data_IF_210816971530
#
_entry.id   IF_210816971530
#
_cell.length_a   1.000
_cell.length_b   1.000
_cell.length_c   1.000
_cell.angle_alpha   90.00
_cell.angle_beta   90.00
_cell.angle_gamma   90.00
#
_symmetry.space_group_name_H-M   'P 1'
#
loop_
_entity.id
_entity.type
_entity.pdbx_description
1 polymer ?
#
# COMPACT_ATOMS: atom_id res chain seq x y z
N UNK A 1 -2.74 9.49 -10.89
CA UNK A 1 -1.58 10.06 -12.37
C UNK A 1 -0.88 9.88 -10.99
N UNK A 2 0.92 8.97 -11.11
CA UNK A 2 1.52 9.40 -10.95
C UNK A 2 2.53 10.85 -11.08
N UNK A 3 2.98 11.33 -10.27
CA UNK A 3 3.37 13.12 -10.19
C UNK A 3 4.44 12.72 -11.63
N UNK A 4 4.07 13.17 -12.53
CA UNK A 4 4.75 14.02 -13.41
C UNK A 4 5.39 15.37 -13.26
N UNK A 5 6.02 15.54 -13.19
CA UNK A 5 6.52 17.03 -12.68
C UNK A 5 5.83 18.27 -12.27
N UNK A 6 6.10 18.20 -10.91
CA UNK A 6 6.50 19.42 -10.13
C UNK A 6 6.32 18.96 -8.72
N UNK A 7 7.86 18.52 -8.43
CA UNK A 7 8.43 18.93 -6.75
C UNK A 7 7.43 18.99 -5.28
N UNK A 8 6.50 20.00 -5.41
CA UNK A 8 5.99 20.95 -4.73
C UNK A 8 4.27 20.51 -3.54
N UNK A 9 3.85 19.24 -4.09
CA UNK A 9 2.62 18.57 -3.10
C UNK A 9 2.97 17.52 -2.72
N UNK A 10 2.44 16.68 -1.52
CA UNK A 10 2.64 15.61 -1.08
C UNK A 10 1.14 15.21 -1.05
N UNK A 11 0.23 15.88 -1.50
CA UNK A 11 -1.16 15.65 -1.89
C UNK A 11 -1.18 15.03 -3.62
N UNK A 12 -2.32 14.04 -3.97
CA UNK A 12 -2.58 13.71 -5.27
C UNK A 12 -3.87 13.13 -5.17
N UNK A 13 -4.49 13.48 -6.47
CA UNK A 13 -6.04 13.33 -6.22
C UNK A 13 -6.65 14.45 -5.90
N UNK A 14 -8.46 14.68 -5.65
CA UNK A 14 -8.95 12.74 -4.80
C UNK A 14 -9.36 12.50 -6.32
N UNK A 15 -9.16 11.02 -5.93
CA UNK A 15 -9.03 10.14 -7.30
C UNK A 15 -10.59 9.13 -6.42
N UNK A 16 -11.70 8.78 -7.50
CA UNK A 16 -12.56 7.94 -7.22
C UNK A 16 -12.31 6.43 -7.21
N UNK A 17 -12.26 6.02 -5.93
CA UNK A 17 -11.69 4.53 -5.56
C UNK A 17 -13.17 3.64 -5.89
N UNK A 18 -12.29 2.73 -6.24
CA UNK A 18 -13.94 1.49 -6.41
C UNK A 18 -14.31 1.00 -4.46
N UNK A 19 -13.16 1.02 -4.33
CA UNK A 19 -13.38 0.39 -2.64
C UNK A 19 -13.30 1.63 -1.33
N UNK A 20 -12.65 2.82 -1.59
CA UNK A 20 -12.74 3.93 -0.49
C UNK A 20 -13.29 5.20 -1.31
N UNK A 21 -13.97 4.97 -2.08
CA UNK A 21 -15.12 6.11 -2.75
C UNK A 21 -13.82 7.12 -2.83
N UNK A 22 -14.83 8.93 -2.72
CA UNK A 22 -13.59 9.97 -3.14
C UNK A 22 -12.14 9.87 -2.13
N UNK A 23 -11.18 9.34 -2.58
CA UNK A 23 -9.82 9.31 -1.72
C UNK A 23 -8.52 10.15 -2.03
N UNK A 24 -8.44 11.18 -1.07
CA UNK A 24 -7.60 12.34 -1.50
C UNK A 24 -5.72 11.57 -1.09
N UNK A 25 -5.22 11.16 -1.74
CA UNK A 25 -3.55 10.78 -1.68
C UNK A 25 -3.19 11.71 -0.78
N UNK A 26 -1.85 10.68 0.04
CA UNK A 26 -0.81 11.66 0.65
C UNK A 26 0.50 10.59 0.74
N UNK A 27 1.15 11.06 0.17
CA UNK A 27 2.16 10.44 -0.33
C UNK A 27 3.93 11.46 0.22
N UNK A 28 4.10 10.23 1.10
CA UNK A 28 4.94 10.62 2.52
C UNK A 28 6.69 10.35 2.15
N UNK A 29 6.88 10.05 0.73
CA UNK A 29 8.04 9.50 0.02
C UNK A 29 8.36 10.07 -0.69
N UNK A 30 9.87 10.02 -1.17
CA UNK A 30 10.46 10.65 -2.51
C UNK A 30 9.97 9.55 -3.58
N UNK A 31 9.77 10.06 -5.02
CA UNK A 31 8.78 9.21 -5.56
C UNK A 31 10.29 8.15 -5.90
N UNK A 32 9.41 7.14 -6.29
CA UNK A 32 10.28 5.42 -6.63
C UNK A 32 11.22 5.28 -5.41
N UNK A 33 11.18 5.99 -4.11
CA UNK A 33 11.46 4.95 -2.70
C UNK A 33 10.83 4.14 -2.23
N UNK A 34 10.87 2.76 -2.32
CA UNK A 34 10.36 1.71 -1.98
C UNK A 34 11.31 0.59 -1.15
N UNK A 35 10.67 -0.61 -0.89
CA UNK A 35 11.49 -1.97 0.21
C UNK A 35 11.12 -2.91 -1.20
N UNK A 36 10.85 -2.37 -2.37
CA UNK A 36 10.52 -3.82 -3.38
C UNK A 36 10.47 -3.12 -4.86
N UNK A 37 10.54 -3.11 -5.85
CA UNK A 37 11.19 -3.41 -6.96
C UNK A 37 9.51 -3.88 -7.94
N UNK A 38 8.63 -3.72 -7.80
CA UNK A 38 7.69 -4.85 -9.01
C UNK A 38 7.36 -5.08 -9.67
N UNK A 39 7.67 -5.89 -10.69
CA UNK A 39 7.51 -5.93 -12.34
C UNK A 39 6.18 -5.10 -12.52
N UNK A 40 4.87 -5.50 -11.87
CA UNK A 40 3.92 -4.96 -11.94
C UNK A 40 3.00 -3.64 -11.68
N UNK A 41 4.55 -2.46 -11.19
CA UNK A 41 3.79 -1.48 -10.25
C UNK A 41 3.93 -0.43 -10.99
N UNK A 42 2.34 -0.01 -11.25
CA UNK A 42 2.05 0.94 -12.21
C UNK A 42 2.49 2.53 -12.53
N UNK A 43 3.69 2.71 -11.21
CA UNK A 43 4.47 4.22 -11.12
C UNK A 43 5.60 3.53 -11.66
N UNK A 44 6.26 2.63 -12.08
CA UNK A 44 7.79 2.59 -12.73
C UNK A 44 8.46 1.50 -12.16
N UNK A 45 9.47 1.42 -12.33
CA UNK A 45 10.78 0.99 -11.70
C UNK A 45 10.98 1.73 -10.13
N UNK A 46 11.30 0.85 -9.45
CA UNK A 46 12.29 1.69 -8.29
C UNK A 46 13.64 1.86 -8.16
N UNK A 47 13.65 3.29 -8.16
CA UNK A 47 15.12 4.07 -8.47
C UNK A 47 16.17 4.06 -7.20
N UNK A 48 15.14 4.26 -5.87
CA UNK A 48 15.72 4.18 -4.60
C UNK A 48 15.20 2.99 -3.66
N UNK A 49 15.81 1.48 -3.71
CA UNK A 49 15.52 0.55 -3.07
C UNK A 49 16.30 0.43 -1.95
N UNK A 50 15.44 0.97 -0.81
CA UNK A 50 15.87 0.93 0.75
C UNK A 50 14.71 0.47 1.55
N UNK A 51 15.42 -0.39 2.84
CA UNK A 51 14.70 -0.28 4.04
C UNK A 51 14.76 0.62 5.08
N UNK A 52 15.86 1.28 4.78
CA UNK A 52 15.50 2.50 5.57
C UNK A 52 14.64 3.50 5.98
N UNK A 53 14.11 4.21 7.57
CA UNK A 53 12.51 5.04 7.24
C UNK A 53 13.66 6.02 7.67
N UNK A 54 13.06 7.31 7.09
CA UNK A 54 13.76 8.36 7.04
C UNK A 54 12.40 10.08 7.45
N UNK A 55 12.30 10.58 7.52
CA UNK A 55 11.73 11.78 7.14
C UNK A 55 11.92 12.01 5.74
N UNK A 56 10.62 11.71 4.73
CA UNK A 56 11.31 12.75 3.50
C UNK A 56 10.42 13.93 2.76
N UNK A 57 9.04 14.24 4.23
CA UNK A 57 8.25 15.20 3.82
C UNK A 57 7.73 15.37 5.06
N UNK A 58 8.67 16.47 5.43
CA UNK A 58 8.32 17.62 7.06
C UNK A 58 6.76 17.07 7.60
N UNK A 59 6.64 16.22 8.59
CA UNK A 59 4.86 16.79 8.93
C UNK A 59 4.46 17.65 8.76
N UNK A 60 4.71 19.22 9.54
CA UNK A 60 4.30 20.59 8.94
C UNK A 60 3.66 20.98 7.63
N UNK A 61 4.63 20.71 6.62
CA UNK A 61 4.17 20.61 5.37
C UNK A 61 3.08 19.57 4.75
N UNK A 62 2.79 18.63 5.11
CA UNK A 62 1.52 17.54 5.34
C UNK A 62 0.54 18.20 5.83
N UNK A 63 0.47 18.32 6.80
CA UNK A 63 -0.35 19.54 7.72
C UNK A 63 -1.07 20.40 6.95
N UNK A 64 -0.05 21.28 6.91
CA UNK A 64 -0.28 22.56 6.13
C UNK A 64 -1.07 22.41 4.40
N UNK A 65 -0.54 21.62 3.62
CA UNK A 65 -0.99 21.24 2.10
C UNK A 65 -2.42 20.66 2.59
N UNK A 66 -2.65 19.91 3.78
CA UNK A 66 -3.91 19.52 4.03
C UNK A 66 -5.20 20.36 4.31
N UNK A 67 -4.50 21.19 5.31
CA UNK A 67 -4.89 22.58 5.44
C UNK A 67 -5.87 23.37 4.72
N UNK A 68 -5.16 23.20 3.62
CA UNK A 68 -4.88 24.21 2.62
C UNK A 68 -5.93 23.68 1.64
N UNK A 69 -5.91 22.27 1.24
CA UNK A 69 -6.81 21.36 0.54
C UNK A 69 -8.40 21.48 1.37
N UNK A 70 -8.72 21.08 2.73
CA UNK A 70 -9.82 20.53 2.80
C UNK A 70 -10.63 21.62 3.53
N UNK A 71 -10.01 23.14 3.75
CA UNK A 71 -10.91 24.30 3.68
C UNK A 71 -10.93 24.92 2.58
N UNK A 72 -9.95 24.67 1.42
CA UNK A 72 -10.20 25.34 -0.39
C UNK A 72 -11.65 25.53 -0.85
N UNK A 73 -12.91 24.62 0.22
CA UNK A 73 -13.95 25.08 -0.34
C UNK A 73 -14.40 24.26 -1.84
N UNK A 74 -13.70 23.10 -1.58
CA UNK A 74 -14.44 21.92 -2.49
C UNK A 74 -16.13 21.72 -2.45
N UNK A 75 -16.65 21.75 -3.18
CA UNK A 75 -18.19 21.19 -3.15
C UNK A 75 -18.18 19.72 -2.86
N UNK A 76 -17.22 18.55 -2.91
CA UNK A 76 -17.36 17.39 -2.61
C UNK A 76 -15.77 17.01 -2.01
N UNK A 77 -16.01 16.93 -0.24
CA UNK A 77 -14.98 16.97 0.08
C UNK A 77 -13.88 15.12 0.07
N UNK A 78 -13.48 14.84 0.21
CA UNK A 78 -12.84 13.46 0.07
C UNK A 78 -13.78 12.84 1.05
N UNK A 79 -13.99 11.40 0.67
CA UNK A 79 -14.33 10.02 2.13
C UNK A 79 -13.59 9.42 2.76
N UNK A 80 -12.06 9.77 2.30
CA UNK A 80 -11.06 8.90 2.99
C UNK A 80 -9.41 9.80 2.67
N UNK A 81 -8.46 10.16 3.69
CA UNK A 81 -7.58 10.34 3.65
C UNK A 81 -6.90 9.00 3.53
N UNK A 82 -5.88 8.83 2.37
CA UNK A 82 -5.14 7.55 2.36
C UNK A 82 -4.00 8.00 1.66
N UNK A 83 -2.82 7.30 2.92
CA UNK A 83 -1.18 7.22 2.51
C UNK A 83 -1.09 5.71 1.71
N UNK A 84 -0.52 6.35 0.39
CA UNK A 84 -0.15 6.22 -0.78
C UNK A 84 0.76 6.62 -1.26
N UNK A 85 1.02 6.48 -2.50
CA UNK A 85 1.73 7.16 -3.10
C UNK A 85 2.78 6.50 -4.40
N UNK A 86 3.71 7.01 -5.01
CA UNK A 86 5.00 6.73 -5.43
C UNK A 86 5.73 5.94 -4.76
N UNK A 87 6.28 4.86 -3.65
CA UNK A 87 6.50 4.43 -3.22
C UNK A 87 6.19 3.51 -1.92
N UNK A 88 6.66 3.03 -1.21
CA UNK A 88 6.17 2.51 0.19
C UNK A 88 5.74 3.61 1.45
N UNK A 89 4.60 3.51 1.62
CA UNK A 89 4.61 4.68 3.32
C UNK A 89 5.10 4.61 4.77
N UNK A 90 5.30 3.04 4.94
CA UNK A 90 5.98 2.90 6.25
C UNK A 90 7.40 2.85 5.95
N UNK A 91 7.75 3.75 5.16
CA UNK A 91 9.34 3.97 5.20
C UNK A 91 9.42 5.45 5.27
N UNK A 92 8.27 6.24 5.65
CA UNK A 92 8.58 7.89 6.41
C UNK A 92 8.47 7.32 7.91
N UNK A 93 9.55 8.06 8.93
CA UNK A 93 9.44 7.92 9.37
C UNK A 93 8.66 8.56 10.76
N UNK A 94 7.58 9.74 10.38
CA UNK A 94 6.72 10.28 10.94
C UNK A 94 5.67 10.11 10.69
N UNK A 95 5.15 8.60 10.25
CA UNK A 95 4.25 8.44 9.46
C UNK A 95 3.19 8.60 10.92
N UNK A 96 3.96 7.90 11.67
CA UNK A 96 3.13 7.45 13.03
C UNK A 96 2.85 9.01 13.96
N UNK A 97 3.23 10.35 13.73
CA UNK A 97 3.28 11.68 14.08
C UNK A 97 2.06 11.83 12.58
N UNK A 98 2.15 12.08 11.95
CA UNK A 98 1.07 12.64 10.68
C UNK A 98 -0.20 12.16 11.19
N UNK A 99 0.13 10.24 11.56
CA UNK A 99 -1.52 9.85 11.59
C UNK A 99 -2.58 10.70 13.10
N UNK A 100 -1.26 10.63 14.16
CA UNK A 100 -1.71 11.04 15.55
C UNK A 100 -2.35 12.51 15.21
N UNK A 101 -1.46 13.03 14.37
CA UNK A 101 -1.91 14.69 13.90
C UNK A 101 -3.27 14.98 13.33
N UNK A 102 -3.81 14.24 11.92
CA UNK A 102 -4.71 13.72 11.36
C UNK A 102 -6.13 13.04 12.18
N UNK A 103 -6.10 12.51 12.87
CA UNK A 103 -6.99 12.11 13.71
C UNK A 103 -7.65 12.71 14.67
N UNK A 104 -6.71 13.89 15.19
CA UNK A 104 -6.87 14.95 16.31
C UNK A 104 -7.95 16.20 15.35
N UNK A 105 -6.75 16.68 14.74
CA UNK A 105 -7.39 18.08 13.51
C UNK A 105 -8.47 17.55 12.41
N UNK A 106 -8.87 16.03 12.10
CA UNK A 106 -9.78 15.69 11.23
C UNK A 106 -10.38 14.39 11.28
N UNK A 107 -10.72 14.56 12.70
CA UNK A 107 -11.39 12.99 13.08
C UNK A 107 -12.73 12.59 11.98
N UNK A 108 -13.14 13.66 11.50
CA UNK A 108 -14.04 13.24 10.71
C UNK A 108 -14.30 12.37 9.24
N UNK A 109 -12.99 12.25 8.75
CA UNK A 109 -12.15 11.66 7.86
C UNK A 109 -11.61 10.19 8.04
N UNK A 110 -11.94 9.01 7.78
CA UNK A 110 -11.23 7.94 7.71
C UNK A 110 -10.02 7.93 7.21
N UNK A 111 -8.89 7.35 7.64
CA UNK A 111 -7.57 7.61 7.20
C UNK A 111 -7.45 5.76 6.91
N UNK A 112 -6.40 5.76 5.73
CA UNK A 112 -6.51 4.27 5.15
C UNK A 112 -5.05 4.34 4.67
N UNK A 113 -4.29 2.83 5.09
CA UNK A 113 -3.14 3.20 4.38
C UNK A 113 -2.90 2.13 3.35
N UNK A 114 -2.30 2.18 2.65
CA UNK A 114 -1.74 1.06 1.48
C UNK A 114 -0.32 0.48 1.64
N UNK A 115 -0.23 -0.48 2.02
CA UNK A 115 1.79 -0.69 2.08
C UNK A 115 1.88 -2.05 1.91
N UNK A 116 3.08 -2.23 1.08
CA UNK A 116 3.09 -3.80 0.55
C UNK A 116 3.98 -4.45 1.47
N UNK A 117 3.95 -4.36 2.94
CA UNK A 117 3.53 -5.07 4.03
C UNK A 117 5.20 -5.35 4.55
N UNK A 118 6.08 -4.90 3.76
CA UNK A 118 7.59 -6.03 4.22
C UNK A 118 8.13 -4.91 5.48
N UNK A 119 7.70 -4.06 6.09
CA UNK A 119 8.20 -3.28 7.27
C UNK A 119 6.66 -3.78 8.50
N UNK A 120 6.19 -4.17 8.22
CA UNK A 120 5.61 -4.74 9.42
C UNK A 120 5.99 -5.82 10.41
N UNK A 121 7.28 -6.48 10.49
CA UNK A 121 7.51 -7.36 11.21
C UNK A 121 8.48 -6.41 11.81
N UNK A 122 8.60 -5.45 11.98
CA UNK A 122 8.65 -4.31 12.99
C UNK A 122 7.39 -3.70 13.55
N UNK A 123 8.11 -4.21 15.00
CA UNK A 123 6.58 -3.78 16.14
C UNK A 123 6.21 -1.84 16.32
N UNK A 124 7.49 -1.39 15.89
CA UNK A 124 6.91 0.30 15.83
C UNK A 124 6.38 0.63 15.06
N UNK A 125 6.88 0.20 14.12
CA UNK A 125 6.03 0.41 12.44
C UNK A 125 4.20 -0.18 12.71
N UNK A 126 4.45 -1.11 13.32
CA UNK A 126 3.11 -1.66 13.69
C UNK A 126 2.15 -0.66 14.69
N UNK A 127 2.94 -0.64 15.63
CA UNK A 127 2.41 0.12 17.18
C UNK A 127 1.64 1.61 16.34
N UNK A 128 2.67 2.57 15.43
CA UNK A 128 2.40 3.82 14.61
C UNK A 128 1.31 3.28 13.92
N UNK A 129 0.74 2.77 13.23
CA UNK A 129 -0.59 2.95 12.32
C UNK A 129 -1.29 2.30 12.86
N UNK A 130 -1.55 1.84 14.29
CA UNK A 130 -2.68 1.19 14.86
C UNK A 130 -4.17 1.89 14.83
N UNK A 131 -3.84 3.37 14.43
CA UNK A 131 -4.88 4.32 14.72
C UNK A 131 -5.36 4.47 13.27
N UNK A 132 -4.99 4.13 12.42
CA UNK A 132 -5.85 3.92 11.21
C UNK A 132 -6.82 3.24 11.28
N UNK A 133 -7.98 3.36 9.98
CA UNK A 133 -9.15 2.86 10.28
C UNK A 133 -9.25 1.87 9.41
N UNK A 134 -8.37 2.06 7.86
CA UNK A 134 -8.48 0.80 7.34
C UNK A 134 -7.10 0.50 6.46
N UNK A 135 -6.48 -0.50 6.84
CA UNK A 135 -4.87 -1.01 6.50
C UNK A 135 -5.64 -1.99 5.17
N UNK A 136 -4.70 -1.80 4.35
CA UNK A 136 -4.77 -2.61 2.99
C UNK A 136 -3.04 -2.93 2.82
N UNK A 137 -2.92 -3.93 3.36
CA UNK A 137 -1.45 -4.95 2.87
C UNK A 137 -1.51 -5.76 2.03
N UNK A 138 -0.69 -5.58 1.29
CA UNK A 138 -0.17 -6.46 -0.04
C UNK A 138 0.57 -7.96 0.46
N UNK A 139 0.18 -9.00 0.28
CA UNK A 139 0.75 -9.76 0.13
C UNK A 139 0.52 -11.04 -1.44
N UNK A 140 0.94 -10.52 -2.47
CA UNK A 140 1.33 -11.27 -3.48
C UNK A 140 1.26 -12.72 -3.89
N UNK A 141 2.64 -13.13 -2.98
CA UNK A 141 3.02 -14.34 -2.99
C UNK A 141 4.13 -15.13 -1.40
N UNK A 142 3.70 -16.28 -0.98
CA UNK A 142 4.62 -16.80 -0.12
C UNK A 142 5.83 -17.18 -0.07
N UNK A 143 5.65 -17.80 -1.92
CA UNK A 143 6.59 -18.51 -2.32
C UNK A 143 8.28 -17.49 -2.42
N UNK A 144 9.31 -17.91 -2.02
CA UNK A 144 10.53 -17.24 -2.12
C UNK A 144 11.33 -16.89 -3.83
N UNK A 145 10.97 -18.10 -4.20
CA UNK A 145 11.41 -17.85 -5.90
C UNK A 145 10.57 -16.96 -6.70
N UNK A 146 8.80 -16.82 -6.55
CA UNK A 146 7.54 -16.32 -6.71
C UNK A 146 8.16 -14.96 -6.10
N UNK A 147 8.18 -14.63 -5.18
CA UNK A 147 8.62 -13.03 -4.23
C UNK A 147 9.88 -12.61 -5.42
N UNK A 148 11.14 -13.27 -5.51
CA UNK A 148 11.99 -12.74 -5.80
C UNK A 148 11.69 -12.57 -7.11
N UNK A 149 10.93 -13.06 -8.09
CA UNK A 149 10.45 -12.87 -9.85
C UNK A 149 9.66 -11.74 -9.81
N UNK A 150 8.50 -11.40 -8.38
CA UNK A 150 7.47 -10.40 -8.96
C UNK A 150 7.60 -9.11 -8.27
N UNK A 151 8.47 -9.15 -6.56
CA UNK A 151 8.58 -8.12 -6.13
C UNK A 151 9.76 -7.89 -6.28
N UNK A 152 10.86 -8.46 -6.05
CA UNK A 152 12.14 -7.95 -5.96
C UNK A 152 12.46 -7.64 -5.29
N UNK A 153 12.59 -7.71 -3.84
CA UNK A 153 12.75 -7.05 -2.38
C UNK A 153 14.30 -6.13 -2.31
N UNK A 154 14.47 -5.22 -1.34
CA UNK A 154 15.55 -4.94 -1.17
C UNK A 154 16.38 -6.09 0.02
N UNK A 155 17.26 -6.16 -0.15
CA UNK A 155 18.09 -7.55 0.75
C UNK A 155 17.33 -7.35 2.21
N UNK A 156 17.53 -8.62 2.72
CA UNK A 156 16.88 -9.32 4.13
C UNK A 156 15.56 -9.26 3.88
N UNK A 157 14.53 -8.52 3.17
CA UNK A 157 13.00 -8.78 3.00
C UNK A 157 12.55 -10.48 2.74
N UNK A 158 11.77 -11.48 3.21
CA UNK A 158 11.47 -12.21 2.84
C UNK A 158 9.75 -12.13 3.01
N UNK A 159 9.11 -13.47 2.05
CA UNK A 159 7.63 -13.56 2.31
C UNK A 159 7.22 -14.07 3.47
N UNK A 160 8.23 -14.85 3.95
CA UNK A 160 7.86 -15.40 5.73
C UNK A 160 8.08 -14.43 6.82
N UNK A 161 8.93 -13.62 6.74
CA UNK A 161 8.96 -11.95 7.49
C UNK A 161 7.32 -11.54 7.29
N UNK A 162 7.06 -11.17 5.92
CA UNK A 162 5.78 -10.67 5.37
C UNK A 162 4.81 -11.12 6.13
N UNK A 163 4.51 -12.18 6.18
CA UNK A 163 3.73 -13.40 6.50
C UNK A 163 3.75 -12.74 8.08
N UNK A 164 4.85 -13.09 8.95
CA UNK A 164 4.97 -13.02 10.41
C UNK A 164 4.56 -11.78 10.36
N UNK A 165 4.61 -10.65 10.07
CA UNK A 165 4.68 -9.37 10.38
C UNK A 165 3.06 -9.29 9.92
N UNK A 166 2.13 -9.56 9.19
CA UNK A 166 0.71 -9.59 8.86
C UNK A 166 0.04 -10.21 9.98
N UNK A 167 0.57 -11.33 10.36
CA UNK A 167 -0.02 -12.07 11.48
C UNK A 167 0.11 -11.28 13.13
N UNK A 168 0.80 -11.13 13.03
CA UNK A 168 1.17 -9.85 14.41
C UNK A 168 0.14 -8.56 14.20
N UNK A 169 0.38 -7.97 12.97
CA UNK A 169 -0.48 -6.55 13.00
C UNK A 169 -2.14 -7.31 13.21
N UNK A 170 -2.43 -8.62 12.35
CA UNK A 170 -4.01 -8.66 12.90
C UNK A 170 -4.47 -9.01 13.99
N UNK A 171 -2.95 -9.81 14.94
CA UNK A 171 -3.53 -9.81 16.46
C UNK A 171 -3.69 -8.33 16.91
N UNK A 172 -2.74 -7.17 17.08
CA UNK A 172 -2.79 -6.30 17.74
C UNK A 172 -3.65 -5.24 16.86
N UNK A 173 -4.14 -5.62 15.49
CA UNK A 173 -4.94 -4.10 15.36
C UNK A 173 -6.56 -4.88 15.01
N UNK A 174 -7.64 -3.54 15.32
CA UNK A 174 -8.94 -3.75 15.51
C UNK A 174 -9.54 -3.28 14.22
N UNK A 175 -8.96 -2.29 13.49
CA UNK A 175 -9.52 -1.88 12.34
C UNK A 175 -9.97 -2.75 11.32
N UNK A 176 -10.56 -2.01 10.48
CA UNK A 176 -10.68 -2.87 9.06
C UNK A 176 -9.22 -3.72 8.50
N UNK A 177 -8.94 -5.02 8.34
CA UNK A 177 -7.85 -5.39 7.48
C UNK A 177 -8.76 -6.44 6.08
N UNK A 178 -8.05 -5.36 5.04
CA UNK A 178 -8.44 -5.76 3.73
C UNK A 178 -6.92 -6.52 2.80
N UNK A 179 -6.83 -7.79 2.88
CA UNK A 179 -5.48 -8.13 1.97
C UNK A 179 -5.91 -7.86 0.87
N UNK A 180 -5.03 -7.25 0.15
CA UNK A 180 -4.82 -7.20 -1.30
C UNK A 180 -3.71 -8.07 -1.69
N UNK A 181 -4.25 -9.00 -2.63
CA UNK A 181 -3.36 -9.83 -3.89
C UNK A 181 -3.01 -9.13 -5.36
N UNK A 182 -2.06 -9.09 -5.48
CA UNK A 182 -1.84 -8.67 -7.28
C UNK A 182 -1.54 -10.31 -7.99
N UNK A 183 -2.03 -10.09 -8.84
CA UNK A 183 -2.37 -11.57 -9.71
C UNK A 183 -1.33 -10.82 -11.30
N UNK A 184 0.24 -11.55 -11.12
CA UNK A 184 0.82 -12.17 -12.48
C UNK A 184 0.72 -13.17 -13.01
N UNK A 185 0.00 -13.06 -14.19
CA UNK A 185 -0.64 -14.01 -15.20
C UNK A 185 0.19 -15.23 -14.85
N UNK A 186 0.56 -16.68 -15.14
CA UNK A 186 1.40 -17.62 -15.54
C UNK A 186 2.30 -18.01 -14.07
N UNK A 187 2.39 -17.03 -13.29
CA UNK A 187 3.05 -17.02 -11.94
C UNK A 187 2.98 -17.47 -10.68
N UNK A 188 2.09 -16.12 -10.18
CA UNK A 188 1.12 -15.97 -9.06
C UNK A 188 -0.09 -17.00 -8.95
N UNK A 189 -0.88 -17.20 -10.13
CA UNK A 189 -2.04 -17.57 -10.40
C UNK A 189 -2.05 -19.27 -11.00
N UNK A 190 -1.21 -19.83 -10.67
CA UNK A 190 -0.68 -21.22 -10.66
C UNK A 190 -1.24 -22.19 -9.61
N UNK A 191 -2.46 -23.10 -9.63
CA UNK A 191 -3.33 -23.71 -8.85
C UNK A 191 -2.06 -24.18 -7.21
N UNK A 192 -0.76 -24.39 -7.28
CA UNK A 192 -0.17 -24.43 -6.52
C UNK A 192 0.02 -22.76 -5.76
N UNK A 193 0.11 -22.07 -6.47
CA UNK A 193 0.58 -20.70 -5.42
C UNK A 193 -0.99 -19.87 -5.22
N UNK A 194 -1.82 -20.24 -5.63
CA UNK A 194 -2.98 -19.93 -5.26
C UNK A 194 -3.51 -20.40 -3.83
N UNK A 195 -2.82 -22.42 -3.81
CA UNK A 195 -3.30 -23.09 -2.85
C UNK A 195 -2.39 -22.27 -0.93
N UNK A 196 -1.54 -21.98 -1.70
CA UNK A 196 -0.68 -21.02 -0.50
C UNK A 196 -1.18 -19.71 -0.60
N UNK A 197 -1.33 -18.63 -1.29
CA UNK A 197 -1.96 -17.88 -1.16
C UNK A 197 -3.22 -17.35 -0.01
N UNK A 198 -4.25 -18.85 -0.73
CA UNK A 198 -5.32 -19.41 0.08
C UNK A 198 -4.92 -19.74 1.88
N UNK A 199 -4.11 -20.22 1.83
CA UNK A 199 -3.87 -20.82 3.38
C UNK A 199 -3.12 -19.44 3.81
N UNK A 200 -2.51 -18.51 3.45
CA UNK A 200 -1.89 -17.80 3.91
C UNK A 200 -3.32 -16.28 4.50
N UNK A 201 -4.01 -16.72 3.72
CA UNK A 201 -5.49 -15.96 3.98
C UNK A 201 -6.15 -16.40 4.95
N UNK A 202 -6.71 -17.69 4.75
CA UNK A 202 -7.21 -18.37 5.99
C UNK A 202 -6.64 -17.82 7.71
N UNK A 203 -5.07 -18.05 7.47
CA UNK A 203 -4.45 -17.97 8.51
C UNK A 203 -4.48 -16.33 9.27
N UNK A 204 -4.44 -15.39 8.10
CA UNK A 204 -4.65 -13.98 8.80
C UNK A 204 -5.94 -13.78 9.10
N UNK A 205 -6.73 -14.33 8.40
CA UNK A 205 -7.88 -13.70 8.49
C UNK A 205 -8.59 -12.18 8.57
N UNK A 206 -8.09 -11.89 7.11
CA UNK A 206 -8.71 -9.98 6.86
C UNK A 206 -10.08 -9.99 6.44
N UNK A 207 -10.55 -9.13 7.11
CA UNK A 207 -11.95 -8.78 6.86
C UNK A 207 -12.34 -8.82 5.73
N UNK A 208 -11.45 -8.83 4.17
CA UNK A 208 -11.56 -9.07 3.15
C UNK A 208 -10.72 -9.37 2.35
N UNK A 209 -10.47 -10.09 0.87
CA UNK A 209 -9.59 -10.53 0.04
C UNK A 209 -9.86 -9.40 -0.86
N UNK A 210 -8.83 -8.58 -1.50
CA UNK A 210 -9.21 -7.49 -2.94
C UNK A 210 -7.94 -8.67 -3.69
N UNK A 211 -8.72 -8.81 -5.24
CA UNK A 211 -7.56 -9.32 -6.07
C UNK A 211 -7.24 -7.97 -6.73
N UNK A 212 -6.69 -7.67 -7.32
CA UNK A 212 -6.15 -6.52 -8.56
C UNK A 212 -5.08 -7.27 -9.67
N UNK A 213 -5.21 -6.44 -10.73
CA UNK A 213 -4.14 -6.85 -12.15
C UNK A 213 -3.88 -5.51 -12.76
N UNK A 214 -3.43 -5.18 -13.66
CA UNK A 214 -3.03 -3.93 -14.49
C UNK A 214 -3.97 -3.69 -14.50
N UNK A 215 -4.46 -2.33 -14.64
CA UNK A 215 -5.43 -0.96 -14.89
C UNK A 215 -4.30 -0.33 -15.98
N UNK A 216 -2.88 -0.23 -15.86
CA UNK A 216 -2.19 0.58 -16.89
C UNK A 216 -1.09 -0.31 -16.66
N UNK A 217 0.15 0.30 -17.68
CA UNK A 217 1.42 -0.34 -17.98
C UNK A 217 2.00 -0.45 -16.66
N UNK A 218 2.35 -1.78 -16.14
CA UNK A 218 3.42 -2.27 -14.93
C UNK A 218 4.90 -1.76 -15.53
N UNK A 219 5.44 -1.92 -14.51
CA UNK A 219 7.22 -1.32 -14.62
C UNK A 219 8.07 -2.29 -15.80
N UNK A 220 7.46 -3.63 -16.16
CA UNK A 220 7.74 -4.30 -17.39
C UNK A 220 6.84 -4.59 -18.14
N UNK A 221 7.46 -4.69 -19.52
CA UNK A 221 6.15 -4.82 -20.40
C UNK A 221 5.70 -6.53 -21.17
N UNK A 222 6.23 -6.97 -19.83
CA UNK A 222 5.37 -8.38 -20.25
C UNK A 222 4.61 -8.87 -19.25
N UNK A 223 4.54 -7.95 -18.68
CA UNK A 223 3.31 -8.50 -17.29
C UNK A 223 2.07 -8.08 -18.33
N UNK A 224 1.13 -8.76 -18.10
CA UNK A 224 -0.36 -8.27 -18.95
C UNK A 224 -1.25 -8.53 -17.72
N UNK A 225 -2.68 -7.45 -18.08
CA UNK A 225 -3.44 -7.82 -17.52
C UNK A 225 -4.06 -9.33 -16.80
N UNK A 226 -4.97 -9.75 -16.27
CA UNK A 226 -5.61 -10.72 -15.73
C UNK A 226 -7.00 -10.37 -16.93
N UNK A 227 -7.63 -11.65 -17.49
CA UNK A 227 -9.06 -11.33 -18.13
C UNK A 227 -9.54 -11.11 -16.96
N UNK A 228 -10.87 -10.81 -17.43
CA UNK A 228 -12.09 -11.02 -16.41
C UNK A 228 -12.78 -12.36 -16.20
N UNK A 229 -12.68 -13.51 -17.16
CA UNK A 229 -12.78 -14.59 -16.89
C UNK A 229 -11.95 -15.29 -16.02
N UNK A 230 -10.31 -14.73 -15.69
CA UNK A 230 -9.80 -15.82 -15.34
C UNK A 230 -9.48 -15.07 -13.70
N UNK A 231 -9.74 -13.70 -13.79
CA UNK A 231 -10.21 -13.13 -12.66
C UNK A 231 -11.24 -13.88 -11.84
N UNK A 232 -12.68 -14.19 -12.42
CA UNK A 232 -13.46 -15.22 -11.61
C UNK A 232 -13.20 -16.25 -11.23
N UNK A 233 -12.23 -17.12 -12.49
CA UNK A 233 -11.93 -18.70 -11.70
C UNK A 233 -11.07 -18.70 -10.41
N UNK A 234 -9.97 -17.48 -10.24
CA UNK A 234 -9.41 -17.76 -8.89
C UNK A 234 -10.35 -17.26 -7.33
N UNK A 235 -10.93 -16.00 -7.75
CA UNK A 235 -12.28 -16.12 -6.54
C UNK A 235 -12.50 -17.11 -6.06
#
# INVERSE_FOLDING_TARGET
MPRQGNETSCLFGPVNSRRLGRSLGIDLVKFKTCTLNCVFCECGRTTQLSVERQVFVPTEKVLKELNVFLNGGDTQPPEVLTFSGGGEPTLAANLGEIIAALKTNYPQYKLCLLTNSTLLSDSQVRAEIKPVDIIIPSLNTVSPVVFQKINRPAAGITPEKILSGLLDLRREYTGQLLLEIFIVPEINDTPQELALLREAAALLKPDGVQLNSLDRAGSEDWVQPVSAENMQKIK
#
